data_IF_176892722075
#
_entry.id   IF_176892722075
#
_cell.length_a   1.000
_cell.length_b   1.000
_cell.length_c   1.000
_cell.angle_alpha   90.00
_cell.angle_beta   90.00
_cell.angle_gamma   90.00
#
_symmetry.space_group_name_H-M   'P 1'
#
loop_
_entity.id
_entity.type
_entity.pdbx_description
1 polymer ?
#
# COMPACT_ATOMS: atom_id res chain seq x y z
N UNK A 1 4.99 -11.75 -3.20
CA UNK A 1 5.68 -12.30 -2.00
C UNK A 1 5.85 -10.85 -0.93
N UNK A 2 6.07 -10.09 -1.01
CA UNK A 2 5.74 -9.05 0.12
C UNK A 2 4.42 -8.62 0.75
N UNK A 3 3.33 -9.27 0.38
CA UNK A 3 2.06 -9.23 1.17
C UNK A 3 1.99 -10.66 1.68
N UNK A 4 2.81 -11.93 1.22
CA UNK A 4 2.96 -12.61 1.87
C UNK A 4 3.71 -12.64 3.55
N UNK A 5 4.80 -11.94 3.32
CA UNK A 5 5.52 -11.34 4.03
C UNK A 5 6.91 -12.55 4.11
N UNK A 6 7.59 -12.48 2.85
CA UNK A 6 8.59 -12.96 2.98
C UNK A 6 9.60 -12.30 3.22
N UNK A 7 10.74 -12.65 4.29
CA UNK A 7 12.11 -12.04 4.59
C UNK A 7 11.70 -11.83 5.81
N UNK A 8 10.28 -12.29 6.62
CA UNK A 8 10.55 -12.65 8.35
C UNK A 8 10.43 -14.15 9.24
N UNK A 9 10.49 -14.18 10.26
CA UNK A 9 10.55 -15.68 10.48
C UNK A 9 9.59 -15.82 11.29
N UNK A 10 8.68 -14.46 11.79
CA UNK A 10 7.27 -14.90 12.60
C UNK A 10 6.31 -14.19 11.96
N UNK A 11 4.80 -15.23 11.99
CA UNK A 11 3.60 -14.55 11.15
C UNK A 11 3.52 -12.96 11.44
N UNK A 12 3.50 -12.52 12.76
CA UNK A 12 3.05 -11.51 13.28
C UNK A 12 3.75 -10.16 13.02
N UNK A 13 5.01 -10.58 12.13
CA UNK A 13 6.11 -9.72 11.56
C UNK A 13 5.32 -9.10 10.26
N UNK A 14 4.11 -9.95 9.39
CA UNK A 14 4.27 -9.77 8.04
C UNK A 14 3.20 -8.57 8.08
N UNK A 15 2.95 -8.56 7.12
CA UNK A 15 2.33 -6.89 6.83
C UNK A 15 1.16 -6.71 6.89
N UNK A 16 0.24 -7.63 6.57
CA UNK A 16 -1.12 -7.81 7.03
C UNK A 16 -1.20 -7.90 8.50
N UNK A 17 -0.87 -9.16 9.45
CA UNK A 17 -0.47 -9.01 10.86
C UNK A 17 -0.28 -7.69 11.42
N UNK A 18 0.51 -7.49 10.92
CA UNK A 18 0.85 -5.86 11.93
C UNK A 18 -0.19 -4.76 11.37
N UNK A 19 -0.64 -5.12 10.40
CA UNK A 19 -1.97 -3.78 9.71
C UNK A 19 -3.01 -4.43 10.70
N UNK A 20 -3.64 -5.65 10.90
CA UNK A 20 -4.58 -6.38 11.68
C UNK A 20 -4.38 -5.55 12.97
N UNK A 21 -3.54 -6.06 13.47
CA UNK A 21 -3.24 -5.37 15.05
C UNK A 21 -3.32 -4.58 15.34
N UNK A 22 -2.91 -2.88 14.58
CA UNK A 22 -2.86 -1.68 14.99
C UNK A 22 -4.69 -1.46 14.45
N UNK A 23 -5.16 -1.80 13.46
CA UNK A 23 -6.36 -1.72 13.19
C UNK A 23 -7.41 -2.30 13.91
N UNK A 24 -7.24 -3.34 14.78
CA UNK A 24 -7.69 -3.94 16.28
C UNK A 24 -7.83 -2.94 17.05
N UNK A 25 -7.10 -2.27 17.39
CA UNK A 25 -6.53 -1.06 18.68
C UNK A 25 -7.21 -0.13 17.84
N UNK A 26 -7.61 0.85 16.47
CA UNK A 26 -8.00 1.72 16.50
C UNK A 26 -9.72 1.46 16.39
N UNK A 27 -9.83 0.32 16.08
CA UNK A 27 -11.90 0.16 15.48
C UNK A 27 -12.04 -0.26 17.33
N UNK A 28 -11.56 -1.11 18.02
CA UNK A 28 -11.72 -1.41 19.37
C UNK A 28 -12.90 -2.41 19.29
N UNK A 29 -12.27 -3.44 18.02
CA UNK A 29 -13.15 -4.66 18.07
C UNK A 29 -12.56 -5.10 17.30
N UNK A 30 -12.75 -6.59 17.38
CA UNK A 30 -11.79 -7.84 16.49
C UNK A 30 -11.79 -7.53 15.27
N UNK A 31 -10.93 -7.82 14.16
CA UNK A 31 -10.02 -7.86 12.87
C UNK A 31 -9.30 -9.27 13.06
N UNK A 32 -10.87 -9.82 11.97
CA UNK A 32 -10.24 -10.90 10.94
C UNK A 32 -9.40 -11.02 9.97
N UNK A 33 -8.13 -11.31 10.07
CA UNK A 33 -7.45 -11.41 8.96
C UNK A 33 -7.56 -12.52 7.71
N UNK A 34 -7.81 -12.16 6.50
CA UNK A 34 -7.41 -13.47 5.88
C UNK A 34 -6.24 -13.21 4.73
N UNK A 35 -5.35 -14.14 4.90
CA UNK A 35 -4.05 -14.15 3.43
C UNK A 35 -4.38 -14.99 2.54
N UNK A 36 -4.55 -14.15 1.32
CA UNK A 36 -5.04 -14.61 -0.11
C UNK A 36 -3.96 -14.62 -1.00
N UNK A 37 -2.89 -13.52 -0.40
CA UNK A 37 -1.51 -13.43 -0.95
C UNK A 37 -0.39 -14.54 -1.50
N UNK A 38 -0.48 -14.84 -3.05
CA UNK A 38 0.76 -15.87 -3.23
C UNK A 38 1.97 -15.67 -3.67
N UNK A 39 2.90 -15.90 -3.08
CA UNK A 39 4.61 -15.89 -3.67
C UNK A 39 4.58 -15.86 -5.35
N UNK A 40 5.42 -15.16 -5.87
CA UNK A 40 5.70 -14.86 -7.30
C UNK A 40 4.02 -14.44 -8.08
N UNK A 41 3.65 -13.87 -7.55
CA UNK A 41 2.19 -13.68 -8.04
C UNK A 41 2.27 -12.26 -8.66
N UNK A 42 1.79 -11.87 -9.86
CA UNK A 42 1.45 -11.35 -11.03
C UNK A 42 0.43 -11.01 -11.17
N UNK A 43 -0.16 -9.52 -11.91
CA UNK A 43 -1.37 -8.83 -11.78
C UNK A 43 -2.03 -10.25 -12.37
N UNK A 44 -1.94 -11.02 -13.49
CA UNK A 44 -2.62 -11.80 -14.47
C UNK A 44 -3.53 -13.08 -13.37
N UNK A 45 -2.44 -13.26 -12.05
CA UNK A 45 -2.91 -13.99 -11.50
C UNK A 45 -3.58 -13.71 -10.16
N UNK A 46 -4.49 -12.43 -10.42
CA UNK A 46 -5.26 -12.25 -9.45
C UNK A 46 -6.78 -12.40 -9.15
N UNK A 47 -6.78 -13.02 -10.75
CA UNK A 47 -8.62 -13.17 -10.48
C UNK A 47 -8.75 -14.57 -9.83
N UNK A 48 -8.25 -15.60 -9.32
CA UNK A 48 -8.42 -16.53 -8.75
C UNK A 48 -8.50 -15.77 -7.20
N UNK A 49 -7.71 -15.07 -7.03
CA UNK A 49 -7.62 -14.57 -5.31
C UNK A 49 -8.50 -13.79 -4.59
N UNK A 50 -9.13 -13.15 -6.00
CA UNK A 50 -10.22 -12.35 -5.93
C UNK A 50 -11.15 -13.33 -5.88
N UNK A 51 -11.30 -14.53 -6.38
CA UNK A 51 -12.62 -15.59 -6.46
C UNK A 51 -12.87 -15.54 -5.00
N UNK A 52 -11.64 -16.07 -4.49
CA UNK A 52 -11.59 -16.79 -2.91
C UNK A 52 -11.86 -15.66 -1.95
N UNK A 53 -11.86 -14.40 -2.24
CA UNK A 53 -11.89 -13.02 -1.45
C UNK A 53 -13.27 -12.86 -1.37
N UNK A 54 -13.94 -12.77 -2.32
CA UNK A 54 -15.10 -12.42 -2.68
C UNK A 54 -16.17 -13.44 -1.55
N UNK A 55 -16.01 -14.61 -1.17
CA UNK A 55 -16.59 -15.71 -0.61
C UNK A 55 -16.10 -15.40 0.96
N UNK A 56 -15.44 -14.52 1.42
CA UNK A 56 -14.92 -14.26 2.60
C UNK A 56 -15.70 -12.94 3.44
N UNK A 57 -16.47 -12.17 1.86
CA UNK A 57 -17.34 -10.92 2.31
C UNK A 57 -16.65 -9.89 2.86
N UNK A 58 -15.07 -9.70 2.82
CA UNK A 58 -14.56 -8.98 3.23
C UNK A 58 -15.08 -7.23 3.30
N UNK A 59 -15.19 -6.78 4.31
CA UNK A 59 -14.84 -5.08 4.59
C UNK A 59 -14.32 -4.09 3.84
N UNK A 60 -12.66 -4.85 3.94
CA UNK A 60 -11.83 -4.23 3.30
C UNK A 60 -10.52 -4.86 3.02
N UNK A 61 -10.42 -4.92 1.45
CA UNK A 61 -9.13 -5.71 1.07
C UNK A 61 -7.98 -4.93 0.53
N UNK A 62 -7.28 -5.26 1.13
CA UNK A 62 -5.67 -4.97 0.86
C UNK A 62 -4.97 -5.48 -0.71
N UNK A 63 -5.04 -4.65 -1.80
CA UNK A 63 -3.73 -5.40 -2.73
C UNK A 63 -2.42 -4.97 -3.02
N UNK A 64 -1.45 -5.75 -2.66
CA UNK A 64 0.11 -5.28 -3.06
C UNK A 64 0.92 -6.12 -4.30
N UNK A 65 0.62 -5.45 -5.50
CA UNK A 65 0.66 -6.15 -6.84
C UNK A 65 1.30 -5.10 -7.76
N UNK A 66 2.32 -5.80 -9.02
CA UNK A 66 3.05 -5.24 -9.44
C UNK A 66 4.83 -4.82 -9.61
N UNK A 67 5.64 -5.38 -8.46
CA UNK A 67 6.87 -5.85 -8.26
C UNK A 67 7.27 -7.09 -9.36
N UNK A 68 6.17 -8.36 -9.51
CA UNK A 68 6.66 -9.15 -9.57
C UNK A 68 6.23 -8.89 -11.49
N UNK A 69 5.34 -8.44 -11.80
CA UNK A 69 4.90 -7.49 -12.80
C UNK A 69 6.00 -6.85 -14.21
N UNK A 70 7.01 -5.93 -13.21
CA UNK A 70 8.26 -5.49 -13.84
C UNK A 70 9.29 -6.00 -14.05
N UNK A 71 9.22 -7.28 -12.72
CA UNK A 71 10.66 -8.21 -13.38
C UNK A 71 10.37 -9.55 -14.48
N UNK A 72 9.01 -9.08 -14.24
CA UNK A 72 8.45 -10.56 -15.59
C UNK A 72 8.07 -8.99 -16.77
N UNK A 73 8.46 -8.68 -16.89
CA UNK A 73 8.46 -7.63 -17.70
C UNK A 73 7.00 -7.54 -18.57
N UNK A 74 5.79 -7.30 -17.73
CA UNK A 74 4.52 -7.60 -18.28
C UNK A 74 4.08 -6.15 -18.49
N UNK A 75 3.48 -6.20 -19.82
CA UNK A 75 2.80 -4.64 -20.27
C UNK A 75 2.03 -3.75 -19.50
N UNK A 76 2.62 -2.57 -18.90
CA UNK A 76 1.59 -2.19 -18.08
C UNK A 76 0.21 -1.93 -17.95
N UNK A 77 -0.44 -1.70 -19.66
CA UNK A 77 -1.51 -2.19 -20.12
C UNK A 77 -2.41 -3.37 -19.87
N UNK A 78 -1.23 -4.40 -19.42
CA UNK A 78 -1.83 -5.20 -19.13
C UNK A 78 -2.31 -5.77 -17.84
N UNK A 79 -1.18 -5.32 -17.09
CA UNK A 79 -1.04 -5.29 -15.66
C UNK A 79 -2.29 -4.32 -15.25
N UNK A 80 -2.27 -3.26 -15.07
CA UNK A 80 -3.71 -2.45 -14.63
C UNK A 80 -4.75 -2.97 -15.34
N UNK A 81 -5.11 -3.57 -16.30
CA UNK A 81 -6.45 -3.95 -16.67
C UNK A 81 -6.86 -4.87 -15.66
N UNK A 82 -5.65 -5.91 -15.61
CA UNK A 82 -5.89 -7.18 -14.45
C UNK A 82 -6.21 -6.74 -12.82
N UNK A 83 -4.98 -5.95 -12.93
CA UNK A 83 -5.79 -5.43 -11.44
C UNK A 83 -7.21 -3.91 -11.34
N UNK A 84 -7.24 -3.21 -12.60
CA UNK A 84 -8.59 -2.46 -12.41
C UNK A 84 -10.26 -3.69 -12.13
N UNK A 85 -9.87 -5.13 -12.62
CA UNK A 85 -10.95 -5.23 -12.88
C UNK A 85 -11.02 -6.50 -11.61
N UNK A 86 -9.84 -6.88 -10.50
CA UNK A 86 -9.76 -6.87 -9.69
C UNK A 86 -10.15 -6.28 -8.54
N UNK A 87 -9.98 -4.66 -8.30
CA UNK A 87 -10.94 -3.79 -7.76
C UNK A 87 -12.26 -3.49 -8.15
N UNK A 88 -12.40 -3.59 -9.50
CA UNK A 88 -14.10 -3.24 -9.68
C UNK A 88 -15.23 -4.54 -9.05
N UNK A 89 -14.73 -5.95 -9.17
CA UNK A 89 -15.05 -7.22 -8.23
C UNK A 89 -15.24 -6.79 -6.65
N UNK A 90 -14.58 -6.05 -6.66
CA UNK A 90 -14.18 -6.12 -4.70
C UNK A 90 -15.22 -4.78 -4.40
N UNK A 91 -14.97 -3.74 -5.02
CA UNK A 91 -15.84 -2.39 -5.07
C UNK A 91 -17.62 -2.85 -5.03
N UNK A 92 -17.50 -3.32 -5.89
CA UNK A 92 -19.08 -4.10 -6.47
C UNK A 92 -19.81 -5.18 -5.77
N UNK A 93 -18.57 -6.04 -4.72
CA UNK A 93 -19.13 -6.64 -3.58
C UNK A 93 -19.37 -5.81 -2.29
N UNK A 94 -19.07 -4.22 -2.47
CA UNK A 94 -19.04 -3.49 -1.06
C UNK A 94 -17.51 -3.65 -0.07
N UNK A 95 -16.83 -4.09 -0.73
CA UNK A 95 -15.41 -3.89 -0.09
C UNK A 95 -14.80 -2.86 -0.59
N UNK A 96 -14.33 -1.98 1.17
CA UNK A 96 -13.33 -0.72 0.49
C UNK A 96 -12.18 -1.72 -0.10
N UNK A 97 -11.27 -1.16 -1.17
CA UNK A 97 -10.25 -1.65 -1.70
C UNK A 97 -9.28 -0.35 -1.59
N UNK A 98 -8.25 -1.32 -0.68
CA UNK A 98 -6.67 -0.21 -0.59
C UNK A 98 -5.80 -1.31 -1.05
N UNK A 99 -5.16 -0.10 -2.74
CA UNK A 99 -3.56 -0.88 -3.11
C UNK A 99 -2.57 -0.11 -2.45
N UNK A 100 -1.61 -0.89 -2.19
CA UNK A 100 -0.07 -0.38 -1.97
C UNK A 100 0.25 -0.29 -3.43
N UNK A 101 0.86 0.40 -4.21
CA UNK A 101 1.18 0.40 -5.81
C UNK A 101 2.75 0.14 -5.79
N UNK A 102 3.20 -0.46 -6.75
CA UNK A 102 4.33 -0.72 -7.25
C UNK A 102 5.45 -0.30 -6.48
N UNK A 103 6.54 -0.92 -5.40
CA UNK A 103 7.88 -0.17 -5.17
C UNK A 103 8.76 0.27 -6.02
N UNK A 104 9.26 1.16 -5.60
CA UNK A 104 10.67 1.63 -6.76
C UNK A 104 11.55 0.29 -6.26
N UNK A 105 11.92 -0.12 -7.29
CA UNK A 105 12.87 -1.28 -7.63
C UNK A 105 14.01 -0.94 -7.73
N UNK A 106 14.47 0.23 -8.15
CA UNK A 106 15.81 0.88 -8.17
C UNK A 106 16.85 1.52 -6.42
N UNK A 107 15.47 0.63 -5.82
CA UNK A 107 16.09 0.90 -4.50
C UNK A 107 17.00 -0.69 -3.74
N UNK A 108 16.20 -1.58 -5.18
CA UNK A 108 16.78 -3.08 -4.45
C UNK A 108 18.06 -2.72 -4.66
N UNK A 109 19.08 -3.14 -3.69
CA UNK A 109 20.88 -3.09 -3.96
C UNK A 109 21.50 -4.08 -4.34
N UNK A 110 20.99 -5.35 -5.06
CA UNK A 110 21.41 -6.38 -6.18
C UNK A 110 21.79 -5.44 -6.93
N UNK A 111 20.41 -4.66 -8.01
CA UNK A 111 20.16 -4.36 -8.78
C UNK A 111 21.59 -3.47 -9.53
N UNK A 112 22.54 -3.59 -10.04
CA UNK A 112 23.61 -2.68 -10.72
C UNK A 112 23.21 -1.23 -11.33
N UNK A 113 24.04 -0.68 -11.87
CA UNK A 113 24.02 0.29 -12.64
C UNK A 113 24.12 -0.03 -13.77
N UNK A 114 23.70 0.10 -15.25
CA UNK A 114 22.14 1.41 -15.39
C UNK A 114 21.07 0.39 -14.87
N UNK A 115 20.93 -0.62 -14.87
CA UNK A 115 19.42 -1.62 -14.29
C UNK A 115 18.55 -1.06 -13.22
N UNK A 116 19.35 -0.30 -12.28
CA UNK A 116 18.92 0.30 -11.40
C UNK A 116 17.88 1.43 -11.79
N UNK A 117 18.57 1.95 -12.87
CA UNK A 117 17.85 3.26 -13.02
C UNK A 117 16.46 2.99 -13.96
N UNK A 118 16.44 1.90 -14.51
CA UNK A 118 15.49 1.35 -15.68
C UNK A 118 14.56 0.73 -14.58
N UNK A 119 15.14 0.27 -13.43
CA UNK A 119 13.78 -0.47 -12.43
C UNK A 119 13.06 0.65 -11.96
N UNK A 120 13.65 1.57 -11.33
CA UNK A 120 12.65 2.66 -10.93
C UNK A 120 11.99 3.62 -12.00
N UNK A 121 12.44 3.92 -13.38
CA UNK A 121 11.53 4.31 -13.91
C UNK A 121 10.56 3.49 -14.25
N UNK A 122 10.78 2.00 -14.47
CA UNK A 122 9.96 1.21 -14.89
C UNK A 122 8.57 1.12 -13.51
N UNK A 123 9.23 0.78 -12.26
CA UNK A 123 8.65 0.96 -11.40
C UNK A 123 7.20 2.59 -11.08
N UNK A 124 8.01 3.20 -10.98
CA UNK A 124 7.03 4.35 -10.88
C UNK A 124 5.69 4.52 -12.05
N UNK A 125 6.34 4.04 -13.63
CA UNK A 125 5.84 4.16 -13.99
C UNK A 125 4.16 3.22 -13.97
N UNK A 126 4.57 2.52 -13.65
CA UNK A 126 3.38 1.06 -13.07
C UNK A 126 2.94 1.81 -12.08
N UNK A 127 3.44 1.64 -11.28
CA UNK A 127 2.86 2.70 -9.78
C UNK A 127 1.79 3.71 -10.25
N UNK A 128 2.84 4.57 -11.18
CA UNK A 128 1.16 5.75 -11.77
C UNK A 128 -0.19 5.37 -12.24
N UNK A 129 0.49 4.25 -12.88
CA UNK A 129 -0.83 3.39 -13.93
C UNK A 129 -1.25 3.04 -13.27
N UNK A 130 -1.05 2.06 -12.44
CA UNK A 130 -2.14 1.34 -11.23
C UNK A 130 -2.81 2.50 -10.50
N UNK A 131 -2.48 3.75 -10.00
CA UNK A 131 -3.22 4.94 -9.36
C UNK A 131 -4.51 5.03 -10.22
N UNK A 132 -3.92 5.46 -11.49
CA UNK A 132 -4.87 5.53 -12.32
C UNK A 132 -6.11 4.51 -12.11
N UNK A 133 -5.70 3.24 -12.89
CA UNK A 133 -6.83 2.48 -12.97
C UNK A 133 -7.50 1.92 -11.94
N UNK A 134 -7.26 2.03 -10.59
CA UNK A 134 -7.73 1.78 -9.40
C UNK A 134 -8.55 3.17 -8.70
N UNK A 135 -8.07 4.15 -9.25
CA UNK A 135 -9.12 5.06 -8.78
C UNK A 135 -10.14 5.58 -9.47
N UNK A 136 -10.22 4.80 -10.91
CA UNK A 136 -11.07 5.06 -11.74
C UNK A 136 -12.17 3.61 -11.67
N UNK A 137 -12.19 2.65 -11.28
CA UNK A 137 -12.21 1.28 -10.62
C UNK A 137 -12.92 1.49 -8.78
N UNK A 138 -12.91 2.45 -8.48
CA UNK A 138 -13.44 3.26 -6.82
C UNK A 138 -12.75 2.63 -5.69
N UNK A 139 -11.35 2.23 -6.07
CA UNK A 139 -10.46 1.90 -5.24
C UNK A 139 -9.22 3.07 -4.63
N UNK A 140 -9.04 3.52 -4.15
CA UNK A 140 -7.85 4.15 -3.20
C UNK A 140 -6.31 3.22 -3.34
N UNK A 141 -5.20 4.37 -3.48
CA UNK A 141 -4.19 3.79 -3.74
C UNK A 141 -3.20 4.58 -2.75
N UNK A 142 -2.11 3.36 -2.05
CA UNK A 142 -1.25 4.16 -1.15
C UNK A 142 0.38 4.08 -1.89
N UNK A 143 1.04 5.02 -1.94
CA UNK A 143 2.52 4.90 -2.99
C UNK A 143 3.46 4.39 -1.84
N UNK A 144 3.69 3.09 -1.77
CA UNK A 144 4.94 2.82 -1.50
C UNK A 144 5.59 2.67 -2.15
N UNK A 145 5.97 3.71 -3.36
CA UNK A 145 7.09 4.14 -3.63
C UNK A 145 8.48 4.43 -2.84
N UNK A 146 9.48 3.69 -3.08
CA UNK A 146 10.85 3.67 -2.11
C UNK A 146 9.97 3.75 -0.58
N UNK A 147 9.82 2.09 -0.71
CA UNK A 147 9.15 1.92 0.73
C UNK A 147 9.72 2.51 2.43
N UNK A 148 10.49 3.13 2.37
CA UNK A 148 11.48 3.81 2.71
C UNK A 148 12.49 5.20 2.54
N UNK A 149 12.08 6.21 1.92
CA UNK A 149 12.15 7.39 0.97
C UNK A 149 14.32 7.07 0.85
N UNK A 150 14.68 8.75 1.34
CA UNK A 150 16.40 8.69 0.65
C UNK A 150 17.35 7.57 2.49
N UNK A 151 16.14 7.76 3.17
CA UNK A 151 17.14 7.42 4.34
C UNK A 151 17.05 5.68 4.45
N UNK A 152 15.92 4.85 3.56
CA UNK A 152 16.34 3.71 3.78
C UNK A 152 17.10 2.95 2.64
N UNK A 153 17.07 3.96 1.82
CA UNK A 153 18.81 3.35 0.45
C UNK A 153 19.48 3.17 1.14
N UNK A 154 20.02 3.72 2.18
CA UNK A 154 21.51 4.04 3.39
C UNK A 154 20.66 2.81 4.23
N UNK A 155 19.86 2.39 4.74
CA UNK A 155 19.46 1.44 5.83
C UNK A 155 19.75 0.14 5.58
N UNK A 156 20.96 -0.70 5.78
CA UNK A 156 20.42 -2.16 5.60
C UNK A 156 19.69 -2.97 6.91
N UNK A 157 19.30 -2.88 7.63
CA UNK A 157 18.23 -3.64 8.55
C UNK A 157 16.77 -3.26 7.81
N UNK A 158 16.55 -2.96 6.73
CA UNK A 158 15.55 -2.76 6.32
C UNK A 158 14.80 -3.59 5.13
N UNK A 159 15.41 -4.43 4.77
CA UNK A 159 15.94 -5.69 3.97
C UNK A 159 16.17 -6.83 4.28
N UNK A 160 15.79 -7.63 4.38
CA UNK A 160 16.00 -9.38 4.97
C UNK A 160 17.68 -9.56 4.31
N UNK A 161 17.91 -10.72 4.76
CA UNK A 161 19.09 -11.82 4.16
C UNK A 161 19.91 -11.92 2.83
N UNK A 162 18.32 -11.42 1.89
CA UNK A 162 18.14 -11.36 0.51
C UNK A 162 18.55 -10.11 0.09
N UNK A 163 18.22 -8.97 0.23
CA UNK A 163 18.44 -7.72 0.00
C UNK A 163 17.65 -7.68 -0.86
N UNK A 164 16.33 -7.97 -1.13
CA UNK A 164 15.04 -8.16 -1.74
C UNK A 164 14.42 -7.74 -1.28
N UNK A 165 13.98 -8.37 -0.27
CA UNK A 165 12.72 -8.79 0.47
C UNK A 165 12.45 -7.61 1.63
N UNK A 166 11.37 -6.73 1.96
CA UNK A 166 11.56 -6.15 3.21
C UNK A 166 11.96 -6.72 4.75
N UNK A 167 12.79 -6.91 5.61
CA UNK A 167 12.82 -6.99 6.81
C UNK A 167 11.48 -6.95 7.82
N UNK A 168 11.36 -7.46 9.04
CA UNK A 168 9.96 -7.32 9.94
C UNK A 168 10.15 -5.48 10.15
N UNK A 169 11.11 -4.82 10.27
CA UNK A 169 11.30 -3.77 10.38
C UNK A 169 10.49 -2.56 9.23
N UNK A 170 11.40 -3.25 7.92
CA UNK A 170 10.83 -2.76 6.58
C UNK A 170 9.55 -3.04 6.25
N UNK A 171 8.88 -4.26 7.29
CA UNK A 171 7.17 -4.68 6.74
C UNK A 171 6.31 -3.86 7.49
N UNK A 172 7.09 -3.22 9.07
CA UNK A 172 6.64 -2.31 10.04
C UNK A 172 6.43 -1.04 9.25
N UNK A 173 7.30 -0.49 8.45
CA UNK A 173 7.43 0.36 7.96
C UNK A 173 6.07 0.50 6.92
N UNK A 174 6.17 -0.40 5.86
CA UNK A 174 5.49 -0.01 4.72
C UNK A 174 4.13 -0.41 5.66
N UNK A 175 3.50 -1.37 6.34
CA UNK A 175 2.43 -0.89 7.76
C UNK A 175 1.96 -0.02 7.87
N UNK A 176 2.74 0.73 8.28
CA UNK A 176 2.49 2.39 9.03
C UNK A 176 2.10 3.13 8.00
N UNK A 177 2.69 3.07 6.68
CA UNK A 177 2.05 3.75 5.32
C UNK A 177 0.66 3.30 5.07
N UNK A 178 0.89 2.11 5.04
CA UNK A 178 -0.82 1.80 4.36
C UNK A 178 -1.41 2.11 5.71
N UNK A 179 -1.87 1.49 6.87
CA UNK A 179 -2.49 1.31 7.88
C UNK A 179 -3.71 2.67 7.76
N UNK A 180 -2.61 4.14 7.77
CA UNK A 180 -3.52 5.38 7.81
C UNK A 180 -4.69 5.28 6.86
N UNK A 181 -4.80 4.90 5.44
CA UNK A 181 -5.75 4.41 4.66
C UNK A 181 -6.60 3.72 4.94
N UNK A 182 -6.12 2.19 5.12
CA UNK A 182 -7.30 1.15 5.49
C UNK A 182 -7.84 1.75 6.65
N UNK A 183 -7.72 2.11 7.46
CA UNK A 183 -8.69 2.33 8.81
C UNK A 183 -9.79 3.84 8.47
N UNK A 184 -8.96 4.90 7.32
CA UNK A 184 -10.08 5.24 6.95
C UNK A 184 -11.21 5.21 6.01
N UNK A 185 -10.70 4.03 5.68
CA UNK A 185 -11.54 2.77 4.44
C UNK A 185 -12.86 2.61 5.54
N UNK A 186 -12.50 1.64 6.62
CA UNK A 186 -13.11 1.65 7.15
C UNK A 186 -14.00 2.80 8.62
N UNK A 187 -13.76 3.33 8.44
CA UNK A 187 -14.09 4.53 9.14
C UNK A 187 -13.67 4.92 10.93
N UNK A 188 -12.14 3.78 10.71
CA UNK A 188 -11.94 4.15 11.98
C UNK A 188 -10.60 5.03 12.52
N UNK A 189 -10.26 5.75 11.12
CA UNK A 189 -8.95 6.53 11.43
C UNK A 189 -9.51 8.09 12.39
N UNK A 190 -8.57 7.85 13.41
CA UNK A 190 -9.44 8.67 14.50
C UNK A 190 -8.86 10.58 14.26
N UNK A 191 -10.05 11.36 13.88
CA UNK A 191 -10.02 12.58 13.62
C UNK A 191 -9.42 13.14 14.53
N UNK A 192 -8.36 13.47 15.19
CA UNK A 192 -7.36 14.22 15.78
C UNK A 192 -6.28 13.84 15.53
N UNK A 193 -5.88 12.44 14.80
CA UNK A 193 -4.54 12.01 14.27
C UNK A 193 -4.13 13.19 13.01
N UNK A 194 -5.13 13.70 12.58
CA UNK A 194 -5.20 14.71 11.27
C UNK A 194 -5.11 16.47 12.27
N UNK A 195 -5.34 16.67 13.80
CA UNK A 195 -5.09 17.36 14.42
C UNK A 195 -3.57 18.31 14.36
N UNK A 196 -3.28 19.81 14.44
CA UNK A 196 -2.02 20.13 14.47
C UNK A 196 -0.98 20.64 12.85
N UNK A 197 -1.30 20.02 12.11
CA UNK A 197 -0.94 20.37 10.74
C UNK A 197 -1.40 21.19 9.97
N UNK A 198 -0.35 22.75 9.59
CA UNK A 198 -1.33 23.69 8.68
C UNK A 198 -2.05 23.87 7.80
N UNK A 199 -2.65 24.32 7.67
CA UNK A 199 -4.20 24.30 7.04
C UNK A 199 -3.84 24.61 5.28
N UNK A 200 -2.28 24.42 4.92
CA UNK A 200 -1.68 24.71 3.26
C UNK A 200 -2.08 23.44 2.99
N UNK A 201 -2.48 22.00 3.08
CA UNK A 201 -2.79 20.91 2.36
C UNK A 201 -3.76 19.79 2.99
N UNK A 202 -5.05 20.19 3.41
CA UNK A 202 -5.89 19.43 3.50
C UNK A 202 -5.98 18.97 1.67
N UNK A 203 -6.41 17.71 1.56
CA UNK A 203 -6.03 16.90 0.65
C UNK A 203 -6.15 17.71 -1.20
N UNK A 204 -5.16 18.00 -1.70
CA UNK A 204 -5.69 18.56 -2.91
C UNK A 204 -6.21 17.92 -4.27
N UNK A 205 -7.51 18.49 -4.73
CA UNK A 205 -8.17 17.22 -5.62
C UNK A 205 -7.45 17.69 -6.48
N UNK A 206 -7.06 17.13 -7.60
CA UNK A 206 -6.51 17.35 -8.57
C UNK A 206 -6.84 16.45 -9.56
N UNK A 207 -6.51 16.18 -11.52
CA UNK A 207 -7.13 15.52 -12.50
C UNK A 207 -6.72 14.05 -11.88
N UNK A 208 -7.31 12.76 -11.95
CA UNK A 208 -6.00 11.52 -11.66
C UNK A 208 -4.71 11.00 -12.04
N UNK A 209 -4.79 11.59 -13.29
CA UNK A 209 -2.97 11.43 -13.90
C UNK A 209 -2.15 12.72 -13.41
N UNK A 210 -2.75 13.65 -13.09
CA UNK A 210 -1.54 14.15 -11.93
C UNK A 210 -1.41 14.23 -10.38
N UNK A 211 -2.24 13.69 -9.86
CA UNK A 211 -2.22 12.78 -8.47
C UNK A 211 -1.63 11.75 -8.56
N UNK A 212 -1.68 10.81 -9.84
CA UNK A 212 -1.04 9.78 -9.69
C UNK A 212 0.91 9.90 -9.97
N UNK A 213 0.83 10.85 -10.96
CA UNK A 213 2.53 11.29 -11.03
C UNK A 213 3.61 11.90 -10.16
N UNK A 214 2.40 12.39 -9.58
CA UNK A 214 2.85 12.93 -8.15
C UNK A 214 2.58 11.83 -6.99
N UNK A 215 2.35 11.09 -6.64
CA UNK A 215 2.24 9.65 -6.10
C UNK A 215 3.08 8.91 -6.15
N UNK A 216 3.36 8.67 -7.07
CA UNK A 216 4.39 7.77 -7.81
C UNK A 216 5.59 8.21 -7.27
N UNK A 217 6.36 9.41 -7.15
CA UNK A 217 7.81 9.66 -6.60
C UNK A 217 7.28 9.89 -5.25
N UNK A 218 6.31 9.82 -4.41
CA UNK A 218 5.79 9.67 -3.07
C UNK A 218 5.57 9.36 -1.44
N UNK A 219 6.35 8.56 -1.24
CA UNK A 219 6.13 7.49 -0.38
C UNK A 219 4.84 8.22 1.00
N UNK A 220 3.89 7.35 1.08
CA UNK A 220 2.84 7.17 2.06
C UNK A 220 1.60 8.52 1.07
N UNK A 221 2.10 9.06 -0.58
CA UNK A 221 0.95 9.88 -0.84
C UNK A 221 -0.21 9.02 -1.02
N UNK A 222 -1.60 9.17 -0.60
CA UNK A 222 -2.69 8.61 -0.75
C UNK A 222 -3.40 9.49 -1.97
N UNK A 223 -4.10 8.28 -3.06
CA UNK A 223 -5.17 9.10 -3.76
C UNK A 223 -6.00 8.56 -3.79
N UNK A 224 -7.31 8.94 -3.82
CA UNK A 224 -8.64 8.39 -3.55
C UNK A 224 -9.36 9.07 -4.75
N UNK A 225 -10.56 8.62 -4.76
CA UNK A 225 -11.54 9.03 -5.90
C UNK A 225 -12.23 10.58 -5.33
N UNK A 226 -12.67 11.44 -5.88
CA UNK A 226 -12.93 12.56 -5.35
C UNK A 226 -14.45 13.18 -6.06
N UNK A 227 -15.16 14.00 -5.64
CA UNK A 227 -16.09 14.74 -6.19
C UNK A 227 -15.72 16.10 -6.47
N UNK A 228 -15.98 17.34 -7.55
CA UNK A 228 -15.77 18.67 -7.00
C UNK A 228 -17.40 19.17 -7.77
N UNK A 229 -18.00 19.79 -6.92
CA UNK A 229 -19.62 20.42 -7.29
C UNK A 229 -20.13 19.11 -7.63
N UNK A 230 -20.77 17.90 -6.94
CA UNK A 230 -21.22 16.99 -7.56
C UNK A 230 -21.26 16.24 -8.82
N UNK A 231 -19.15 16.86 -9.00
CA UNK A 231 -18.87 15.48 -10.64
C UNK A 231 -17.93 15.05 -10.17
N UNK A 232 -17.82 13.54 -10.23
CA UNK A 232 -16.31 12.81 -10.30
C UNK A 232 -15.55 13.11 -11.41
N UNK A 233 -16.15 13.70 -12.66
CA UNK A 233 -14.92 14.11 -13.43
C UNK A 233 -14.85 15.28 -13.81
N UNK A 234 -13.76 16.17 -14.45
CA UNK A 234 -13.62 17.54 -14.97
C UNK A 234 -12.96 17.45 -16.58
N UNK A 235 -12.52 18.46 -16.88
CA UNK A 235 -12.15 19.11 -18.04
C UNK A 235 -10.83 18.00 -18.51
N UNK A 236 -9.96 17.43 -17.74
CA UNK A 236 -8.72 16.61 -17.65
C UNK A 236 -8.75 15.21 -17.04
N UNK A 237 -10.11 14.68 -16.76
CA UNK A 237 -10.45 13.47 -16.46
C UNK A 237 -10.86 13.53 -14.86
N UNK A 238 -11.13 12.59 -14.42
CA UNK A 238 -11.53 12.20 -13.11
C UNK A 238 -10.51 13.26 -12.23
N UNK A 239 -11.63 13.53 -10.90
CA UNK A 239 -11.28 13.72 -9.97
C UNK A 239 -10.54 13.22 -8.93
N UNK A 240 -9.27 12.97 -8.29
CA UNK A 240 -8.87 12.21 -7.09
C UNK A 240 -8.43 13.21 -6.23
N UNK A 241 -8.75 12.72 -5.15
CA UNK A 241 -8.12 13.88 -3.77
C UNK A 241 -6.05 13.35 -3.19
N UNK A 242 -5.93 14.12 -3.66
CA UNK A 242 -4.28 13.54 -3.20
C UNK A 242 -3.90 13.99 -1.63
N UNK A 243 -3.80 13.03 -0.86
CA UNK A 243 -3.63 13.18 0.74
C UNK A 243 -2.06 12.61 0.98
N UNK A 244 -1.51 13.19 2.09
CA UNK A 244 -0.73 12.41 2.86
C UNK A 244 -0.73 12.64 4.40
N UNK A 245 -0.70 11.25 5.41
CA UNK A 245 -0.37 11.41 5.99
C UNK A 245 0.74 10.78 6.98
N UNK A 246 1.30 11.35 8.04
CA UNK A 246 2.58 10.47 8.95
C UNK A 246 2.18 9.78 8.80
N UNK A 247 3.14 8.64 8.70
CA UNK A 247 3.14 7.01 9.29
C UNK A 247 3.23 7.50 10.91
N UNK A 248 2.05 6.72 11.68
CA UNK A 248 2.17 6.44 12.74
C UNK A 248 3.68 5.32 13.32
N UNK A 249 4.10 5.19 14.85
CA UNK A 249 5.00 4.00 14.50
C UNK A 249 4.34 2.52 14.84
N UNK A 250 4.51 1.65 14.02
CA UNK A 250 3.79 0.24 14.68
C UNK A 250 5.38 -0.12 14.92
N UNK A 251 5.25 -1.24 16.50
CA UNK A 251 6.25 -1.97 17.00
C UNK A 251 6.51 -2.55 15.80
N UNK A 252 7.73 -3.55 16.21
CA UNK A 252 7.69 -4.49 15.68
C UNK A 252 7.45 -5.87 16.91
N UNK A 253 6.96 -6.98 16.29
CA UNK A 253 6.78 -7.83 17.70
C UNK A 253 7.67 -7.77 18.31
N UNK A 254 9.03 -8.05 18.47
CA UNK A 254 10.01 -8.11 19.46
C UNK A 254 9.80 -6.56 20.80
N UNK A 255 9.58 -5.54 19.71
CA UNK A 255 9.54 -4.09 20.68
C UNK A 255 8.42 -4.17 21.19
N UNK A 256 7.06 -5.20 21.09
CA UNK A 256 6.11 -4.66 21.25
C UNK A 256 6.04 -6.23 22.72
N UNK A 257 6.67 -6.96 22.46
CA UNK A 257 7.12 -8.02 23.96
C UNK A 257 7.79 -7.68 24.68
N UNK A 258 8.76 -6.62 24.70
CA UNK A 258 9.77 -5.73 25.42
C UNK A 258 9.51 -5.06 26.13
N UNK A 259 8.16 -4.29 25.37
CA UNK A 259 7.71 -3.30 25.78
C UNK A 259 6.16 -3.75 27.03
N UNK A 260 5.80 -5.02 26.41
CA UNK A 260 5.01 -5.98 27.58
C UNK A 260 5.85 -6.52 28.93
N UNK A 261 6.58 -6.70 28.48
CA UNK A 261 7.62 -7.35 29.93
C UNK A 261 8.35 -6.04 30.51
N UNK A 262 8.65 -5.34 30.10
CA UNK A 262 8.80 -3.68 30.73
C UNK A 262 8.06 -3.32 31.86
N UNK A 263 6.04 -3.36 31.02
CA UNK A 263 5.35 -3.00 31.92
C UNK A 263 5.00 -4.14 33.13
N UNK A 264 5.21 -4.86 32.85
CA UNK A 264 5.35 -5.92 34.05
C UNK A 264 6.00 -6.73 35.24
N UNK A 265 7.25 -5.63 34.91
CA UNK A 265 7.98 -5.32 36.08
C UNK A 265 8.18 -4.32 37.09
N UNK A 266 7.46 -3.24 36.47
CA UNK A 266 7.70 -1.87 37.24
C UNK A 266 6.14 -1.84 37.58
#
# INVERSE_FOLDING_TARGET
SSAVGLGVERASETPGALIAAALTELAERPVRLVRLAVSGAKSVDLDEQVDRALTEQPDVALIMIGANDVTSRIRPAVSVRHLADAVRRLTEAGAEVVVGTCPDLGTIRPIAQPLRTLARRWSRQMAAAQTIAVVEAGGRTVSLGSVLGPAFASDRDMFSVDEFHPSAVGYAQAAAVLLPSVADAVGVWPASADRGRRPIRRGTVKPVAQAAARAASRTGTEVQPAEVRGSDTGPRGPWALLRRRRPPEIPTPEEAEEAAEAQVVG
#
